data_IF_593182635460
#
_entry.id   IF_593182635460
#
_cell.length_a   1.000
_cell.length_b   1.000
_cell.length_c   1.000
_cell.angle_alpha   90.00
_cell.angle_beta   90.00
_cell.angle_gamma   90.00
#
_symmetry.space_group_name_H-M   'P 1'
#
loop_
_entity.id
_entity.type
_entity.pdbx_description
1 polymer ?
#
# COMPACT_ATOMS: atom_id res chain seq x y z
N UNK A 1 -6.79 -30.64 6.72
CA UNK A 1 -6.35 -29.17 5.53
C UNK A 1 -7.39 -28.36 6.10
N UNK A 2 -7.96 -27.07 5.99
CA UNK A 2 -8.84 -26.39 6.00
C UNK A 2 -9.55 -26.20 4.35
N UNK A 3 -10.70 -26.48 4.40
CA UNK A 3 -11.24 -26.12 2.84
C UNK A 3 -11.19 -24.99 2.57
N UNK A 4 -10.73 -24.71 1.04
CA UNK A 4 -10.34 -23.73 0.41
C UNK A 4 -11.96 -23.31 -0.15
N UNK A 5 -12.29 -22.61 0.39
CA UNK A 5 -13.44 -21.94 0.15
C UNK A 5 -13.35 -20.74 -0.95
N UNK A 6 -12.41 -20.43 -1.07
CA UNK A 6 -12.03 -19.57 -2.25
C UNK A 6 -11.81 -20.28 -3.50
N UNK A 7 -11.16 -21.44 -3.43
CA UNK A 7 -10.64 -22.23 -4.70
C UNK A 7 -11.38 -21.98 -5.96
N UNK A 8 -13.03 -22.29 -6.05
CA UNK A 8 -13.96 -21.93 -6.95
C UNK A 8 -13.39 -20.68 -8.04
N UNK A 9 -12.99 -19.61 -7.07
CA UNK A 9 -13.10 -18.07 -8.06
C UNK A 9 -12.25 -18.43 -9.28
N UNK A 10 -10.98 -19.19 -9.11
CA UNK A 10 -9.81 -19.02 -10.00
C UNK A 10 -10.22 -19.76 -11.13
N UNK A 11 -11.64 -20.53 -11.53
CA UNK A 11 -12.22 -21.51 -12.25
C UNK A 11 -13.14 -20.54 -12.73
N UNK A 12 -13.49 -19.09 -12.42
CA UNK A 12 -14.28 -18.34 -12.93
C UNK A 12 -14.10 -17.80 -14.73
N UNK A 13 -14.67 -17.30 -15.47
CA UNK A 13 -14.13 -16.85 -16.77
C UNK A 13 -13.39 -15.79 -16.88
N UNK A 14 -12.30 -16.00 -17.65
CA UNK A 14 -11.10 -14.75 -17.60
C UNK A 14 -10.63 -14.52 -16.50
N UNK A 15 -10.93 -15.30 -15.47
CA UNK A 15 -9.73 -15.11 -14.30
C UNK A 15 -7.97 -15.68 -14.72
N UNK A 16 -8.03 -17.07 -14.88
CA UNK A 16 -6.97 -17.33 -15.34
C UNK A 16 -5.68 -16.56 -16.61
N UNK A 17 -6.88 -15.93 -17.28
CA UNK A 17 -6.28 -15.07 -18.35
C UNK A 17 -5.87 -13.87 -17.95
N UNK A 18 -6.77 -12.84 -16.69
CA UNK A 18 -6.16 -11.93 -16.11
C UNK A 18 -4.86 -12.02 -15.20
N UNK A 19 -4.91 -13.18 -14.21
CA UNK A 19 -3.73 -13.63 -13.52
C UNK A 19 -2.32 -13.91 -14.24
N UNK A 20 -2.67 -14.81 -15.47
CA UNK A 20 -1.13 -14.67 -16.32
C UNK A 20 -0.74 -13.13 -17.11
N UNK A 21 -1.88 -12.77 -17.29
CA UNK A 21 -1.41 -11.38 -18.17
C UNK A 21 -0.71 -10.12 -16.91
N UNK A 22 -1.13 -10.57 -15.54
CA UNK A 22 -0.92 -9.58 -14.13
C UNK A 22 0.51 -10.36 -13.98
N UNK A 23 0.90 -11.50 -14.22
CA UNK A 23 2.39 -12.10 -13.87
C UNK A 23 3.19 -11.57 -15.12
N UNK A 24 2.15 -11.67 -16.04
CA UNK A 24 3.55 -11.01 -17.07
C UNK A 24 4.26 -9.83 -17.13
N UNK A 25 2.76 -9.03 -16.60
CA UNK A 25 3.30 -7.34 -16.37
C UNK A 25 4.38 -7.41 -15.41
N UNK A 26 4.01 -7.78 -13.98
CA UNK A 26 4.87 -7.87 -12.93
C UNK A 26 6.34 -8.36 -13.81
N UNK A 27 6.64 -9.41 -13.91
CA UNK A 27 7.90 -10.30 -14.11
C UNK A 27 8.45 -9.10 -15.29
N UNK A 28 7.85 -8.44 -16.03
CA UNK A 28 8.24 -7.36 -17.14
C UNK A 28 9.19 -6.20 -16.64
N UNK A 29 7.59 -5.93 -15.31
CA UNK A 29 8.80 -4.86 -14.04
C UNK A 29 9.91 -5.05 -13.57
N UNK A 30 10.24 -6.43 -12.65
CA UNK A 30 11.16 -7.28 -12.53
C UNK A 30 12.28 -6.98 -12.93
N UNK A 31 11.89 -7.40 -14.08
CA UNK A 31 13.03 -7.59 -15.24
C UNK A 31 13.67 -6.09 -15.64
N UNK A 32 13.01 -5.08 -16.00
CA UNK A 32 13.86 -3.46 -15.84
C UNK A 32 14.54 -4.04 -15.03
N UNK A 33 15.74 -3.33 -15.96
CA UNK A 33 17.28 -2.83 -15.81
C UNK A 33 17.27 -1.43 -14.74
N UNK A 34 16.56 -0.79 -15.59
CA UNK A 34 16.30 0.71 -15.71
C UNK A 34 15.42 1.21 -14.31
N UNK A 35 14.86 0.31 -13.71
CA UNK A 35 13.79 0.48 -12.69
C UNK A 35 14.67 -0.11 -11.22
N UNK A 36 15.72 -0.84 -11.26
CA UNK A 36 16.79 -0.93 -10.56
C UNK A 36 17.15 0.09 -10.03
N UNK A 37 17.89 0.72 -10.80
CA UNK A 37 18.64 2.03 -10.60
C UNK A 37 17.60 3.12 -10.20
N UNK A 38 16.37 3.41 -10.49
CA UNK A 38 15.31 4.17 -9.82
C UNK A 38 14.86 3.82 -8.85
N UNK A 39 15.28 2.09 -8.10
CA UNK A 39 14.17 2.02 -7.19
C UNK A 39 14.09 2.52 -5.92
N UNK A 40 15.00 3.03 -5.19
CA UNK A 40 15.51 3.86 -4.27
C UNK A 40 14.12 5.17 -4.33
N UNK A 41 13.88 5.82 -5.72
CA UNK A 41 13.12 6.71 -5.64
C UNK A 41 11.65 6.24 -5.76
N UNK A 42 11.54 5.18 -6.61
CA UNK A 42 10.63 4.84 -7.10
C UNK A 42 9.57 4.32 -5.77
N UNK A 43 9.84 3.45 -4.89
CA UNK A 43 9.54 3.12 -3.73
C UNK A 43 9.08 4.02 -3.19
N UNK A 44 9.26 5.77 -2.83
CA UNK A 44 9.01 6.65 -2.42
C UNK A 44 7.77 6.77 -3.18
N UNK A 45 7.66 7.41 -4.40
CA UNK A 45 6.68 7.69 -5.13
C UNK A 45 5.31 6.36 -4.72
N UNK A 46 5.94 5.36 -5.24
CA UNK A 46 4.84 3.95 -4.79
C UNK A 46 4.17 4.17 -3.18
N UNK A 47 4.77 4.33 -2.60
CA UNK A 47 4.01 4.69 -1.53
C UNK A 47 3.22 5.69 -0.93
N UNK A 48 3.51 6.79 -1.10
CA UNK A 48 2.53 7.73 -1.39
C UNK A 48 1.08 7.29 -2.22
N UNK A 49 1.03 6.57 -3.29
CA UNK A 49 0.18 6.60 -4.35
C UNK A 49 -0.31 4.85 -3.44
N UNK A 50 0.03 3.91 -2.59
CA UNK A 50 -0.34 3.10 -1.51
C UNK A 50 -1.27 3.84 -0.69
N UNK A 51 -0.55 5.01 0.01
CA UNK A 51 -1.09 5.93 1.17
C UNK A 51 -2.89 6.73 0.57
N UNK A 52 -2.43 6.97 -0.67
CA UNK A 52 -3.50 7.82 -1.46
C UNK A 52 -4.63 6.66 -1.73
N UNK A 53 -4.31 4.90 -2.24
CA UNK A 53 -5.11 4.27 -2.54
C UNK A 53 -5.78 3.56 -0.99
N UNK A 54 -5.64 3.86 -0.31
CA UNK A 54 -5.53 2.89 0.97
C UNK A 54 -6.55 3.79 1.68
N UNK A 55 -6.13 4.97 1.41
CA UNK A 55 -7.31 6.05 1.98
C UNK A 55 -8.56 6.41 1.86
N UNK A 56 -8.72 6.30 0.42
CA UNK A 56 -9.67 5.79 -0.82
C UNK A 56 -10.34 4.68 -0.34
N UNK A 57 -10.20 3.74 -0.17
CA UNK A 57 -10.53 2.70 0.40
C UNK A 57 -11.94 2.94 1.84
N UNK A 58 -11.29 3.47 2.74
CA UNK A 58 -12.19 4.15 3.86
C UNK A 58 -13.22 5.70 3.36
N UNK A 59 -13.04 5.97 1.87
CA UNK A 59 -13.71 7.48 1.44
C UNK A 59 -13.18 8.71 1.87
N UNK A 60 -11.46 8.64 1.46
CA UNK A 60 -10.98 9.90 1.85
C UNK A 60 -10.46 9.78 0.61
N UNK A 61 -11.45 10.44 -0.99
CA UNK A 61 -10.92 10.37 -2.09
C UNK A 61 -9.96 12.24 -1.93
N UNK A 62 -9.02 12.26 -2.10
CA UNK A 62 -8.15 13.06 -2.12
C UNK A 62 -7.93 13.33 -3.21
N UNK A 63 -6.95 14.48 -4.01
CA UNK A 63 -5.90 14.48 -5.23
C UNK A 63 -4.47 14.07 -5.33
N UNK A 64 -4.13 13.47 -5.74
CA UNK A 64 -2.69 12.82 -5.38
C UNK A 64 -1.83 14.29 -5.86
N UNK A 65 -2.67 15.87 -6.22
CA UNK A 65 -1.92 16.74 -6.57
C UNK A 65 -1.68 17.58 -4.73
N UNK A 66 -2.82 17.23 -4.21
CA UNK A 66 -3.19 17.63 -2.71
C UNK A 66 -2.01 16.87 -1.67
N UNK A 67 -1.84 15.55 -1.62
CA UNK A 67 -1.11 14.56 -1.25
C UNK A 67 0.12 14.99 -1.46
N UNK A 68 0.60 15.19 -3.09
CA UNK A 68 1.69 15.56 -3.22
C UNK A 68 2.79 17.45 -2.50
N UNK A 69 1.84 17.64 -2.73
CA UNK A 69 2.05 19.48 -1.96
C UNK A 69 1.51 19.58 -0.65
N UNK A 70 1.22 18.30 -0.10
CA UNK A 70 0.81 18.63 1.82
C UNK A 70 -0.50 18.70 2.16
N UNK A 71 -1.45 19.78 1.16
CA UNK A 71 -2.87 20.65 1.50
C UNK A 71 -3.46 19.78 2.06
N UNK A 72 -3.77 18.07 1.52
CA UNK A 72 -4.48 16.87 2.05
C UNK A 72 -3.96 16.69 3.37
N UNK A 73 -3.38 17.16 3.87
CA UNK A 73 -2.88 16.99 5.53
C UNK A 73 -3.15 18.20 6.13
N UNK A 74 -4.22 18.89 6.33
CA UNK A 74 -5.33 19.75 7.36
C UNK A 74 -5.64 19.14 8.72
N UNK A 75 -6.04 20.47 9.55
CA UNK A 75 -6.37 19.89 10.66
C UNK A 75 -8.03 19.27 10.64
N UNK A 76 -8.30 19.17 9.41
CA UNK A 76 -10.05 18.81 9.32
C UNK A 76 -9.52 16.95 9.92
N UNK A 77 -11.03 16.52 10.12
CA UNK A 77 -11.10 15.11 10.49
C UNK A 77 -10.32 13.88 9.28
N UNK A 78 -10.89 14.56 8.05
CA UNK A 78 -10.31 14.26 6.67
C UNK A 78 -8.77 14.09 6.36
N UNK A 79 -8.39 15.51 6.75
CA UNK A 79 -6.91 15.78 6.89
C UNK A 79 -5.73 14.92 7.97
N UNK A 80 -6.47 14.94 8.86
CA UNK A 80 -5.94 14.27 10.11
C UNK A 80 -5.64 12.96 9.54
N UNK A 81 -6.71 11.71 9.08
CA UNK A 81 -7.02 10.71 8.81
C UNK A 81 -6.08 10.58 7.52
N UNK A 82 -5.64 11.09 6.32
CA UNK A 82 -4.77 11.36 5.41
C UNK A 82 -3.66 11.70 5.67
N UNK A 83 -3.48 12.35 6.58
CA UNK A 83 -2.02 12.47 7.22
C UNK A 83 -1.17 11.37 8.40
N UNK A 84 -3.19 10.78 9.03
CA UNK A 84 -1.93 8.97 9.90
C UNK A 84 -2.02 7.99 8.58
N UNK A 85 -3.06 7.98 7.75
CA UNK A 85 -2.30 6.72 6.83
C UNK A 85 -1.40 7.14 5.67
N UNK A 86 -0.62 8.37 5.83
CA UNK A 86 0.49 8.48 5.36
C UNK A 86 1.96 8.17 6.05
N UNK A 87 1.88 8.29 7.16
CA UNK A 87 2.69 8.33 7.89
C UNK A 87 2.39 6.59 8.32
N UNK A 88 1.58 6.19 8.43
CA UNK A 88 1.64 4.75 8.21
C UNK A 88 2.38 4.08 7.65
N UNK A 89 2.04 4.44 6.13
CA UNK A 89 2.76 3.47 4.83
C UNK A 89 4.30 4.11 4.64
N UNK A 90 4.56 5.12 4.95
CA UNK A 90 5.85 5.53 5.06
C UNK A 90 6.44 4.46 6.21
N UNK A 91 5.89 4.40 7.26
CA UNK A 91 6.52 3.37 8.48
C UNK A 91 6.62 1.51 8.28
N UNK A 92 5.86 1.35 7.01
CA UNK A 92 5.67 0.03 7.22
C UNK A 92 7.40 -1.30 6.67
N UNK A 93 7.50 -0.66 5.88
CA UNK A 93 9.03 -0.88 5.48
C UNK A 93 9.85 -1.36 6.79
N UNK A 94 9.82 -0.52 7.90
CA UNK A 94 10.22 -0.70 9.02
C UNK A 94 10.00 -1.60 10.15
N UNK A 95 8.32 -1.60 9.94
CA UNK A 95 7.92 -2.26 11.10
C UNK A 95 7.62 -3.98 9.89
N UNK A 96 8.18 -4.19 8.60
CA UNK A 96 8.60 -5.57 8.09
C UNK A 96 9.08 -6.67 9.09
N UNK A 97 10.20 -5.83 9.57
CA UNK A 97 11.62 -6.21 10.28
C UNK A 97 10.84 -6.68 11.56
N UNK A 98 10.41 -5.94 12.31
CA UNK A 98 9.69 -6.01 13.79
C UNK A 98 8.72 -6.40 13.71
N UNK A 99 7.69 -6.97 13.15
CA UNK A 99 6.90 -7.96 13.03
C UNK A 99 7.27 -9.28 12.90
N UNK A 100 8.29 -9.70 12.93
CA UNK A 100 8.98 -11.06 12.71
C UNK A 100 9.63 -11.26 14.29
N UNK A 101 9.64 -10.57 15.20
CA UNK A 101 10.43 -10.22 16.48
C UNK A 101 9.31 -10.46 17.31
N UNK A 102 8.52 -8.85 16.89
CA UNK A 102 7.90 -7.99 18.06
C UNK A 102 6.53 -7.73 17.47
N UNK A 103 5.47 -8.64 16.91
CA UNK A 103 4.58 -8.25 16.21
C UNK A 103 3.70 -7.32 17.23
N UNK A 104 2.85 -7.41 18.52
CA UNK A 104 2.56 -6.52 19.42
C UNK A 104 2.93 -5.61 19.26
N UNK A 105 4.16 -5.06 19.66
CA UNK A 105 4.44 -4.11 19.34
C UNK A 105 4.73 -3.01 17.68
N UNK A 106 5.11 -3.98 17.10
CA UNK A 106 4.62 -3.04 15.46
C UNK A 106 3.10 -2.97 15.07
N UNK A 107 2.20 -3.20 15.74
CA UNK A 107 0.61 -2.91 16.03
C UNK A 107 0.68 -2.31 16.80
N UNK A 108 0.76 -1.75 18.03
CA UNK A 108 0.94 -0.81 18.29
C UNK A 108 1.90 0.54 17.93
N UNK A 109 2.78 0.20 17.17
CA UNK A 109 3.30 1.64 16.56
C UNK A 109 2.47 1.83 15.50
N UNK A 110 1.72 0.76 14.39
CA UNK A 110 0.76 1.40 13.09
C UNK A 110 -0.23 1.81 14.13
N UNK A 111 -0.91 1.77 14.87
CA UNK A 111 -2.03 2.48 15.25
C UNK A 111 -1.78 3.99 15.95
N UNK A 112 -0.55 4.08 16.69
CA UNK A 112 0.26 5.07 17.34
C UNK A 112 -0.16 6.19 15.87
N UNK A 113 0.33 5.77 14.93
CA UNK A 113 0.65 6.59 13.72
C UNK A 113 -0.47 6.95 13.17
N UNK A 114 -1.36 6.22 13.20
CA UNK A 114 -2.97 6.65 12.27
C UNK A 114 -3.76 7.59 13.62
N UNK A 115 -3.43 7.53 14.71
CA UNK A 115 -4.11 7.86 15.35
C UNK A 115 -3.76 9.63 16.05
N UNK A 116 -2.89 9.86 15.75
CA UNK A 116 -2.03 10.88 15.70
C UNK A 116 -2.37 12.03 14.71
#
# INVERSE_FOLDING_TARGET
MAQDYISPLVDLPGVADSIANSRAKVDALLWDRSLRAKGPALRVDVSRQNARASAAIDGIDISMSAWSSGDAFDDSPIGRAAAGVWRLEESLRDQMSIWSTAPMQSLARMHSLVAA
#
